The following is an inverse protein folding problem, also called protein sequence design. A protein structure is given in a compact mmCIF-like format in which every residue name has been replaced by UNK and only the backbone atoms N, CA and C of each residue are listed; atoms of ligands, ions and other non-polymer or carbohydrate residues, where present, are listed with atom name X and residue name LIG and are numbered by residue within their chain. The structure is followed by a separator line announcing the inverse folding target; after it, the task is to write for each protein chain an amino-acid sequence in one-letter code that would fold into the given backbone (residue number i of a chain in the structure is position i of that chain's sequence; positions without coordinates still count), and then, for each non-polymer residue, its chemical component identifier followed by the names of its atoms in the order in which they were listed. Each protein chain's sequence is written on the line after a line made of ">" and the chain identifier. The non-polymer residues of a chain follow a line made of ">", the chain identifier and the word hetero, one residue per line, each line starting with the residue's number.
data_IF_526120272322
#
_entry.id   IF_526120272322
#
_cell.length_a   1.000
_cell.length_b   1.000
_cell.length_c   1.000
_cell.angle_alpha   90.00
_cell.angle_beta   90.00
_cell.angle_gamma   90.00
#
_symmetry.space_group_name_H-M   'P 1'
#
loop_
_entity.id
_entity.type
_entity.pdbx_description
1 polymer ?
#
# COMPACT_ATOMS: atom_id res chain seq x y z
N UNK A 1 -1.04 5.61 -16.22
CA UNK A 1 0.58 5.32 -15.97
C UNK A 1 0.11 3.91 -14.32
N UNK A 2 0.56 2.70 -14.84
CA UNK A 2 0.70 1.86 -13.79
C UNK A 2 1.81 2.20 -12.43
N UNK A 3 1.05 2.31 -11.21
CA UNK A 3 1.49 2.46 -10.48
C UNK A 3 1.56 1.16 -9.10
N UNK A 4 2.44 1.26 -8.55
CA UNK A 4 1.85 -0.37 -6.97
C UNK A 4 0.68 0.39 -5.84
N UNK A 5 0.32 -0.19 -5.73
CA UNK A 5 -0.87 -0.34 -5.12
C UNK A 5 -0.62 0.75 -3.55
N UNK A 6 0.58 0.76 -3.10
CA UNK A 6 0.82 1.00 -1.56
C UNK A 6 1.74 3.04 -2.21
N UNK A 7 1.37 3.22 -3.98
CA UNK A 7 2.21 4.36 -3.96
C UNK A 7 1.18 4.88 -5.27
N UNK A 8 -0.18 4.95 -4.86
CA UNK A 8 -0.89 5.43 -6.40
C UNK A 8 -0.96 6.57 -6.56
N UNK A 9 -0.32 7.69 -5.67
CA UNK A 9 0.00 9.15 -6.02
C UNK A 9 1.13 9.44 -7.35
N UNK A 10 1.41 8.48 -7.57
CA UNK A 10 2.73 8.25 -8.55
C UNK A 10 2.04 7.91 -9.84
N UNK A 11 0.71 7.39 -10.07
CA UNK A 11 0.05 6.84 -11.43
C UNK A 11 -0.48 7.41 -11.70
N UNK A 12 -1.64 6.87 -13.01
CA UNK A 12 -2.77 7.38 -13.25
C UNK A 12 -4.09 6.41 -13.28
N UNK A 13 -5.11 6.59 -12.30
CA UNK A 13 -5.79 5.57 -12.43
C UNK A 13 -6.72 5.96 -13.62
N UNK A 14 -6.91 4.12 -14.18
CA UNK A 14 -7.80 4.45 -15.39
C UNK A 14 -8.94 4.39 -15.15
N UNK A 15 -9.38 4.04 -13.79
CA UNK A 15 -11.22 3.85 -13.28
C UNK A 15 -11.16 5.42 -13.08
N UNK A 16 -10.86 5.96 -12.32
CA UNK A 16 -10.66 7.51 -12.34
C UNK A 16 -10.74 8.46 -13.69
N UNK A 17 -10.07 7.93 -14.53
CA UNK A 17 -10.38 9.05 -15.53
C UNK A 17 -11.85 8.56 -16.58
N UNK A 18 -12.12 7.05 -16.24
CA UNK A 18 -13.08 6.29 -16.94
C UNK A 18 -14.27 6.79 -16.28
N UNK A 19 -14.30 7.34 -15.10
CA UNK A 19 -15.83 7.71 -14.41
C UNK A 19 -15.54 9.32 -14.74
N UNK A 20 -14.69 10.05 -14.38
CA UNK A 20 -14.43 11.32 -14.55
C UNK A 20 -15.21 11.75 -16.40
N UNK A 21 -14.60 11.04 -17.12
CA UNK A 21 -14.78 11.25 -18.58
C UNK A 21 -16.41 11.15 -19.02
N UNK A 22 -16.71 9.78 -18.55
CA UNK A 22 -18.16 9.54 -18.68
C UNK A 22 -18.94 10.42 -17.94
N UNK A 23 -18.93 10.88 -16.74
CA UNK A 23 -19.63 12.37 -15.75
C UNK A 23 -19.44 13.49 -16.53
N UNK A 24 -18.49 13.55 -17.75
CA UNK A 24 -18.66 14.54 -18.84
C UNK A 24 -19.19 14.47 -19.82
N UNK A 25 -19.59 13.09 -20.16
CA UNK A 25 -20.26 12.99 -21.62
C UNK A 25 -21.80 13.12 -21.74
N UNK A 26 -22.44 13.30 -21.88
CA UNK A 26 -23.81 13.92 -22.64
C UNK A 26 -24.91 12.90 -22.27
N UNK A 27 -24.41 11.64 -22.39
CA UNK A 27 -24.99 10.28 -21.93
C UNK A 27 -25.10 10.21 -20.56
N UNK A 28 -24.34 10.70 -19.81
CA UNK A 28 -24.30 10.53 -18.34
C UNK A 28 -26.03 11.21 -17.96
N UNK A 29 -26.15 12.06 -18.61
CA UNK A 29 -28.04 13.06 -17.90
C UNK A 29 -29.02 12.07 -18.51
N UNK A 30 -28.68 10.55 -19.36
CA UNK A 30 -29.34 9.55 -19.61
C UNK A 30 -29.11 8.35 -19.37
N UNK A 31 -28.30 8.43 -18.33
CA UNK A 31 -27.72 7.24 -17.84
C UNK A 31 -28.23 6.32 -16.63
N UNK A 32 -29.52 7.45 -16.41
CA UNK A 32 -30.81 7.02 -15.12
C UNK A 32 -29.90 7.07 -13.58
N UNK A 33 -30.78 7.10 -12.36
CA UNK A 33 -30.41 7.18 -10.90
C UNK A 33 -29.52 6.26 -10.41
N UNK A 34 -29.72 5.20 -10.68
CA UNK A 34 -28.42 4.63 -10.31
C UNK A 34 -27.25 4.58 -10.45
N UNK A 35 -26.89 5.00 -11.88
CA UNK A 35 -25.43 5.48 -12.20
C UNK A 35 -24.93 7.09 -12.05
N UNK A 36 -25.86 7.77 -12.15
CA UNK A 36 -25.61 8.93 -11.16
C UNK A 36 -25.20 8.49 -9.94
N UNK A 37 -26.09 8.05 -9.24
CA UNK A 37 -25.66 8.12 -7.58
C UNK A 37 -24.17 7.28 -7.32
N UNK A 38 -23.87 6.24 -7.93
CA UNK A 38 -22.58 5.89 -8.47
C UNK A 38 -21.69 6.65 -8.51
N UNK A 39 -21.86 7.56 -9.50
CA UNK A 39 -20.52 8.09 -10.11
C UNK A 39 -20.27 9.27 -9.07
N UNK A 40 -21.77 9.70 -8.36
CA UNK A 40 -21.58 10.66 -7.39
C UNK A 40 -20.57 10.55 -5.84
N UNK A 41 -20.91 8.92 -5.62
CA UNK A 41 -20.33 8.62 -4.48
C UNK A 41 -19.12 8.25 -5.02
N UNK A 42 -18.18 7.71 -6.07
CA UNK A 42 -17.05 7.59 -6.45
C UNK A 42 -16.42 8.89 -6.78
N UNK A 43 -16.64 10.16 -6.84
CA UNK A 43 -16.23 11.20 -6.94
C UNK A 43 -16.17 12.00 -5.71
N UNK A 44 -17.46 12.17 -5.01
CA UNK A 44 -17.13 12.37 -3.60
C UNK A 44 -16.52 11.41 -2.14
N UNK A 45 -15.91 10.55 -2.48
CA UNK A 45 -15.33 9.78 -1.95
C UNK A 45 -13.82 8.45 -2.50
N UNK A 46 -14.49 8.31 -3.62
CA UNK A 46 -12.47 7.77 -4.21
C UNK A 46 -11.89 8.40 -4.91
N UNK A 47 -12.53 9.51 -5.93
CA UNK A 47 -11.88 10.34 -6.80
C UNK A 47 -10.77 11.43 -6.00
N UNK A 48 -9.57 11.08 -6.31
CA UNK A 48 -8.39 11.89 -5.57
C UNK A 48 -8.84 12.07 -4.20
N UNK A 49 -9.26 10.62 -3.74
CA UNK A 49 -9.13 10.49 -2.05
C UNK A 49 -8.06 9.42 -1.42
N UNK A 50 -7.49 8.89 -2.96
CA UNK A 50 -6.41 7.60 -1.81
C UNK A 50 -5.92 7.85 -1.09
N UNK A 51 -5.67 8.70 -0.37
CA UNK A 51 -5.04 9.04 1.30
C UNK A 51 -6.34 8.75 2.46
N UNK A 52 -7.48 7.88 1.51
CA UNK A 52 -8.81 7.97 2.34
C UNK A 52 -9.35 8.62 3.07
N UNK A 53 -9.24 9.91 2.65
CA UNK A 53 -10.07 11.32 2.97
C UNK A 53 -11.60 11.20 3.14
N UNK A 54 -11.75 10.64 1.50
CA UNK A 54 -13.53 10.94 1.29
C UNK A 54 -14.18 10.05 1.99
N UNK A 55 -13.38 8.77 3.32
CA UNK A 55 -14.28 8.38 4.32
C UNK A 55 -13.69 8.42 5.55
N UNK A 56 -12.85 9.64 5.73
CA UNK A 56 -12.68 9.82 7.20
C UNK A 56 -11.57 9.24 8.04
N UNK A 57 -11.04 8.42 7.25
CA UNK A 57 -9.91 7.39 7.19
C UNK A 57 -8.56 7.98 7.18
N UNK A 58 -8.01 9.06 6.67
CA UNK A 58 -6.90 9.73 6.52
C UNK A 58 -6.11 9.62 7.54
N UNK A 59 -4.57 9.33 7.56
CA UNK A 59 -3.88 9.52 8.68
C UNK A 59 -2.16 9.83 7.68
N UNK A 60 -1.68 10.83 8.55
CA UNK A 60 -0.76 10.79 8.03
C UNK A 60 -0.03 10.52 9.47
N UNK A 61 1.30 9.39 9.27
CA UNK A 61 2.42 8.48 10.19
C UNK A 61 3.27 9.17 9.31
N UNK A 62 4.29 9.30 10.38
CA UNK A 62 5.93 10.19 10.17
C UNK A 62 6.70 8.63 9.39
N UNK A 63 5.75 7.81 10.49
CA UNK A 63 6.96 6.81 10.57
C UNK A 63 6.41 5.69 10.10
N UNK A 64 5.20 5.36 9.81
CA UNK A 64 4.57 4.29 8.91
C UNK A 64 4.16 4.55 7.69
N UNK A 65 4.18 5.84 6.98
CA UNK A 65 2.97 5.87 6.81
C UNK A 65 1.83 6.40 6.47
N UNK A 66 1.26 7.21 5.26
CA UNK A 66 -0.54 7.49 4.94
C UNK A 66 -0.98 6.43 4.87
N UNK A 67 -2.39 6.75 5.28
CA UNK A 67 -3.50 5.67 4.43
C UNK A 67 -3.67 5.93 3.04
N UNK A 68 -3.46 4.64 2.17
CA UNK A 68 -4.12 4.53 1.01
C UNK A 68 -5.12 3.47 0.61
N UNK A 69 -5.90 3.90 -0.36
CA UNK A 69 -7.39 3.64 -1.07
C UNK A 69 -7.05 3.54 -2.64
N UNK A 70 -6.62 2.23 -2.84
CA UNK A 70 -6.91 2.63 -4.38
C UNK A 70 -7.47 1.39 -4.86
N UNK A 71 -8.45 2.02 -6.01
CA UNK A 71 -9.75 1.63 -6.47
C UNK A 71 -8.76 0.78 -8.14
N UNK A 72 -8.52 -0.69 -7.42
CA UNK A 72 -7.93 -2.06 -8.13
C UNK A 72 -8.91 -2.24 -9.45
N UNK A 73 -10.19 -2.58 -9.35
CA UNK A 73 -11.03 -3.28 -9.82
C UNK A 73 -12.47 -2.55 -10.48
N UNK A 74 -13.19 -2.48 -11.68
CA UNK A 74 -14.56 -2.06 -11.50
C UNK A 74 -14.80 -3.36 -12.56
N UNK A 75 -16.13 -3.25 -12.08
CA UNK A 75 -16.52 -4.62 -13.18
C UNK A 75 -18.17 -4.73 -12.76
N UNK A 76 -18.99 -4.77 -13.84
CA UNK A 76 -20.33 -4.76 -14.27
C UNK A 76 -20.83 -5.57 -14.87
N UNK A 77 -22.26 -5.84 -15.15
CA UNK A 77 -23.14 -6.30 -15.82
C UNK A 77 -24.41 -6.15 -16.22
N UNK A 78 -24.56 -4.29 -16.10
CA UNK A 78 -26.23 -3.77 -16.15
C UNK A 78 -26.58 -3.70 -15.27
N UNK A 79 -26.69 -4.31 -14.26
CA UNK A 79 -27.59 -4.74 -12.92
C UNK A 79 -26.83 -4.29 -11.69
N UNK A 80 -25.74 -4.41 -11.90
CA UNK A 80 -24.64 -4.40 -10.56
C UNK A 80 -23.24 -3.79 -11.32
N UNK A 81 -23.11 -2.91 -10.16
CA UNK A 81 -21.63 -2.46 -10.25
C UNK A 81 -20.53 -2.73 -9.05
N UNK A 82 -19.27 -2.97 -9.24
CA UNK A 82 -18.53 -3.53 -8.04
C UNK A 82 -17.38 -3.25 -8.39
N UNK A 83 -16.95 -1.98 -7.11
CA UNK A 83 -15.58 -1.72 -7.03
C UNK A 83 -14.89 -2.98 -6.45
N UNK A 84 -13.36 -3.18 -6.80
CA UNK A 84 -12.50 -3.84 -5.32
C UNK A 84 -11.20 -2.50 -4.93
N UNK A 85 -11.08 -2.66 -3.89
CA UNK A 85 -10.10 -1.52 -3.44
C UNK A 85 -9.40 -1.98 -2.82
N UNK A 86 -7.90 -1.97 -2.60
CA UNK A 86 -6.51 -2.12 -2.09
C UNK A 86 -6.60 -1.06 -1.06
N UNK A 87 -7.19 -1.67 0.18
CA UNK A 87 -6.59 -0.70 1.51
C UNK A 87 -5.11 -0.95 2.14
N UNK A 88 -4.70 0.47 2.33
CA UNK A 88 -3.61 -0.02 3.49
C UNK A 88 -3.31 0.71 4.34
N UNK A 89 -3.70 0.54 5.34
CA UNK A 89 -3.18 1.09 6.66
C UNK A 89 -2.41 1.32 7.78
N UNK A 90 -1.68 1.89 8.39
CA UNK A 90 -0.29 1.73 9.35
C UNK A 90 -0.90 0.51 10.88
N UNK A 91 0.31 0.13 10.82
CA UNK A 91 0.15 -0.86 11.42
C UNK A 91 -0.42 -0.89 13.00
N UNK A 92 -0.45 0.64 13.00
CA UNK A 92 -0.77 1.03 14.76
C UNK A 92 -2.12 1.50 14.61
N UNK A 93 -3.00 1.69 13.71
CA UNK A 93 -4.23 2.24 13.15
C UNK A 93 -5.14 0.94 13.77
N UNK A 94 -6.44 1.56 14.13
CA UNK A 94 -7.20 0.42 14.75
C UNK A 94 -8.60 0.75 13.68
N UNK A 95 -7.35 -1.00 12.92
CA UNK A 95 -8.62 -1.28 11.69
C UNK A 95 -9.97 -1.09 11.54
N UNK A 96 -10.89 -1.65 12.83
CA UNK A 96 -12.16 -2.01 13.01
C UNK A 96 -12.97 -0.43 12.91
N UNK A 97 -12.24 0.23 13.21
CA UNK A 97 -12.87 1.80 13.66
C UNK A 97 -12.80 2.40 11.96
N UNK A 98 -11.21 2.27 11.63
CA UNK A 98 -11.64 2.15 9.97
C UNK A 98 -12.76 1.72 9.15
N UNK A 99 -12.82 0.78 9.06
CA UNK A 99 -13.46 -0.33 8.45
C UNK A 99 -14.98 -0.12 9.09
N UNK A 100 -15.37 0.69 10.23
CA UNK A 100 -16.68 0.87 10.55
C UNK A 100 -17.28 2.39 10.35
N UNK A 101 -15.99 3.45 9.93
CA UNK A 101 -16.20 4.45 9.38
C UNK A 101 -16.83 4.61 7.78
N UNK A 102 -16.08 3.39 6.75
CA UNK A 102 -15.58 2.97 5.59
C UNK A 102 -17.25 2.39 5.24
N UNK A 103 -17.69 1.62 6.49
CA UNK A 103 -19.05 0.99 6.30
C UNK A 103 -20.49 1.78 5.94
N UNK A 104 -19.55 2.86 6.90
CA UNK A 104 -21.15 3.99 7.58
C UNK A 104 -21.52 4.87 6.55
N UNK A 105 -20.39 5.53 5.53
CA UNK A 105 -20.49 5.98 4.32
C UNK A 105 -21.10 5.01 3.42
N UNK A 106 -20.73 4.02 2.92
CA UNK A 106 -21.43 3.48 2.20
C UNK A 106 -22.80 2.66 2.48
N UNK A 107 -22.95 2.05 3.75
CA UNK A 107 -24.41 2.21 3.99
C UNK A 107 -25.42 3.24 4.05
N UNK A 108 -24.99 4.33 4.26
CA UNK A 108 -25.43 5.66 3.54
C UNK A 108 -26.28 6.29 2.24
N UNK A 109 -25.15 5.43 1.22
CA UNK A 109 -25.05 5.34 -0.12
C UNK A 109 -25.89 4.37 -0.44
N UNK A 110 -26.52 3.13 0.54
CA UNK A 110 -27.05 2.08 -0.14
C UNK A 110 -26.13 1.08 -0.63
N UNK A 111 -24.74 1.18 -1.00
CA UNK A 111 -23.62 0.74 -1.34
C UNK A 111 -23.54 -0.87 -0.12
N UNK A 112 -23.47 -2.40 -0.57
CA UNK A 112 -22.76 -3.18 0.46
C UNK A 112 -21.63 -3.14 0.27
N UNK A 113 -20.78 -3.48 1.70
CA UNK A 113 -19.52 -3.42 1.64
C UNK A 113 -18.58 -4.55 2.27
N UNK A 114 -17.86 -5.62 1.45
CA UNK A 114 -17.49 -6.55 2.11
C UNK A 114 -16.21 -6.42 2.38
N UNK A 115 -15.55 -7.28 3.37
CA UNK A 115 -14.18 -7.56 3.50
C UNK A 115 -13.65 -8.54 3.00
N UNK A 116 -13.19 -8.93 1.44
CA UNK A 116 -12.66 -10.23 1.00
C UNK A 116 -11.40 -11.07 1.85
N UNK A 117 -10.37 -9.65 2.49
CA UNK A 117 -9.27 -10.00 2.78
C UNK A 117 -8.69 -8.91 3.68
N UNK A 118 -8.38 -9.54 4.91
CA UNK A 118 -7.55 -8.91 6.00
C UNK A 118 -6.50 -9.25 6.30
N UNK A 119 -5.14 -8.66 6.11
CA UNK A 119 -3.86 -9.02 6.57
C UNK A 119 -3.49 -8.23 7.46
N UNK A 120 -2.85 -8.23 8.70
CA UNK A 120 -2.19 -7.19 9.50
C UNK A 120 -1.18 -7.21 8.97
N UNK A 121 -0.27 -5.90 9.08
CA UNK A 121 0.71 -5.74 8.97
C UNK A 121 1.78 -6.05 9.95
N UNK A 122 2.92 -5.97 9.89
CA UNK A 122 4.29 -6.19 11.40
C UNK A 122 5.12 -4.90 11.35
N UNK A 123 5.00 -4.70 12.13
CA UNK A 123 5.73 -3.91 13.23
C UNK A 123 6.43 -3.93 13.92
N UNK A 124 7.87 -3.45 13.74
CA UNK A 124 8.83 -3.87 14.65
C UNK A 124 9.91 -2.50 14.83
N UNK A 125 9.57 -2.38 16.32
CA UNK A 125 9.72 -0.70 16.39
C UNK A 125 11.71 -0.12 16.48
N UNK A 126 12.23 0.74 16.30
CA UNK A 126 13.24 0.64 15.66
C UNK A 126 14.37 0.33 16.84
N UNK A 127 14.15 0.91 17.94
CA UNK A 127 14.80 0.58 18.90
C UNK A 127 14.72 -1.05 19.16
N UNK A 128 14.03 -2.09 18.74
CA UNK A 128 14.27 -3.09 18.79
C UNK A 128 15.59 -3.54 18.79
N UNK A 129 16.21 -4.56 19.73
CA UNK A 129 17.79 -5.62 19.33
C UNK A 129 17.93 -5.66 18.01
N UNK A 130 16.84 -6.56 17.66
CA UNK A 130 17.10 -7.02 15.95
C UNK A 130 17.34 -5.58 14.55
N UNK A 131 16.52 -4.84 15.34
CA UNK A 131 16.79 -3.85 14.25
C UNK A 131 18.05 -3.38 14.31
N UNK A 132 18.35 -2.91 15.84
CA UNK A 132 19.44 -2.07 16.01
C UNK A 132 20.70 -3.55 15.64
N UNK A 133 20.61 -4.12 15.44
CA UNK A 133 21.88 -5.57 15.17
C UNK A 133 21.82 -5.14 13.39
N UNK A 134 20.90 -5.69 13.01
CA UNK A 134 20.69 -5.50 11.36
C UNK A 134 20.98 -4.00 10.79
N UNK A 135 20.86 -3.22 11.15
CA UNK A 135 21.34 -1.35 11.38
C UNK A 135 22.53 -1.14 11.18
N UNK A 136 23.14 -1.89 12.17
CA UNK A 136 24.81 -1.47 12.82
C UNK A 136 26.15 -2.93 11.51
N UNK A 137 25.23 -3.90 11.28
CA UNK A 137 25.70 -4.52 10.57
C UNK A 137 25.76 -3.85 9.35
N UNK A 138 24.33 -3.35 8.40
CA UNK A 138 24.27 -2.71 7.55
C UNK A 138 25.55 -1.49 6.99
N UNK A 139 25.83 -0.60 8.50
CA UNK A 139 26.34 0.41 8.56
C UNK A 139 27.48 0.06 8.30
N UNK A 140 28.53 -0.64 8.95
CA UNK A 140 29.64 -1.00 9.35
C UNK A 140 30.09 -1.72 7.67
N UNK A 141 29.44 -2.93 7.25
CA UNK A 141 29.10 -3.26 5.80
C UNK A 141 29.40 -2.43 4.64
N UNK A 142 28.44 -1.03 4.41
CA UNK A 142 28.66 -0.33 3.65
C UNK A 142 29.41 1.04 3.90
N UNK A 143 29.22 1.19 5.24
CA UNK A 143 29.85 2.61 5.28
C UNK A 143 28.43 3.79 5.45
N UNK A 144 27.56 3.31 5.41
CA UNK A 144 26.39 4.28 4.99
C UNK A 144 25.82 4.49 6.15
N UNK A 145 25.32 5.08 6.78
CA UNK A 145 24.13 5.26 7.97
C UNK A 145 22.68 5.15 7.29
N UNK A 146 21.85 4.18 7.59
CA UNK A 146 20.40 4.21 7.16
C UNK A 146 19.10 3.99 8.17
N UNK A 147 18.09 4.74 7.64
CA UNK A 147 17.35 4.05 9.25
C UNK A 147 16.18 3.37 8.16
N UNK A 148 15.58 2.79 9.37
CA UNK A 148 14.65 1.50 8.94
C UNK A 148 13.60 2.16 8.43
N UNK A 149 12.72 1.35 7.38
CA UNK A 149 12.15 2.63 6.40
C UNK A 149 10.67 1.18 6.65
N UNK A 150 9.04 1.75 6.86
CA UNK A 150 8.32 1.50 6.62
C UNK A 150 7.69 0.66 5.64
N UNK A 151 7.62 0.36 5.15
CA UNK A 151 7.02 -0.24 3.71
C UNK A 151 5.89 -0.47 3.28
N UNK A 152 4.98 0.02 2.66
CA UNK A 152 3.65 -0.54 2.35
C UNK A 152 3.25 -1.75 1.52
N UNK A 153 4.44 -2.63 1.08
CA UNK A 153 4.28 -3.43 0.43
C UNK A 153 4.13 -4.21 1.36
N UNK A 154 3.82 -5.91 1.01
CA UNK A 154 3.80 -7.22 2.19
C UNK A 154 5.07 -7.95 1.70
N UNK A 155 6.11 -8.85 2.35
CA UNK A 155 7.20 -9.43 2.43
C UNK A 155 6.75 -10.31 3.25
N UNK A 156 7.66 -11.55 3.56
CA UNK A 156 7.45 -12.36 4.05
C UNK A 156 7.85 -12.96 5.30
N UNK A 157 8.34 -11.42 6.00
CA UNK A 157 8.25 -11.33 7.36
C UNK A 157 6.82 -11.56 7.97
N UNK A 158 5.85 -11.25 7.12
CA UNK A 158 4.12 -11.14 7.31
C UNK A 158 4.02 -12.92 8.22
N UNK A 159 4.89 -13.77 7.88
CA UNK A 159 4.85 -15.60 8.03
C UNK A 159 5.09 -15.43 9.35
N UNK A 160 6.23 -14.91 9.94
CA UNK A 160 6.71 -15.72 10.94
C UNK A 160 6.61 -14.26 11.94
N UNK A 161 6.03 -14.22 13.51
CA UNK A 161 6.36 -13.12 14.09
C UNK A 161 8.05 -12.53 14.81
N UNK A 162 8.22 -11.65 14.96
CA UNK A 162 9.15 -10.92 15.48
C UNK A 162 10.40 -11.06 14.04
N UNK A 163 9.90 -10.68 12.60
CA UNK A 163 10.24 -10.79 11.68
C UNK A 163 9.97 -9.28 10.67
N UNK A 164 11.88 -9.06 10.59
CA UNK A 164 11.97 -7.67 9.70
C UNK A 164 12.42 -7.94 7.96
N UNK A 165 11.73 -7.25 7.11
CA UNK A 165 12.48 -7.28 5.51
C UNK A 165 14.04 -6.57 5.89
N UNK A 166 14.65 -6.95 5.44
CA UNK A 166 16.33 -6.67 5.43
C UNK A 166 16.86 -7.22 3.91
N UNK A 167 17.47 -6.00 3.21
CA UNK A 167 17.52 -6.13 2.08
C UNK A 167 16.39 -5.95 0.84
N UNK A 168 16.56 -6.52 -0.63
CA UNK A 168 17.96 -6.28 -1.50
C UNK A 168 18.27 -5.53 -1.75
N UNK A 169 17.86 -4.04 -1.64
CA UNK A 169 17.47 -2.99 -2.86
C UNK A 169 18.47 -2.14 -2.09
N UNK A 170 19.32 -1.33 -2.41
CA UNK A 170 20.24 -0.52 -1.92
C UNK A 170 19.62 0.37 -1.93
N UNK A 171 19.78 2.04 -1.34
CA UNK A 171 19.18 3.52 -1.10
C UNK A 171 19.89 3.59 -2.50
N UNK A 172 18.83 4.72 -3.37
CA UNK A 172 19.25 5.21 -4.50
C UNK A 172 19.53 4.73 -5.79
N UNK A 173 19.24 3.01 -5.33
CA UNK A 173 18.96 2.18 -6.71
C UNK A 173 17.27 2.23 -7.10
N UNK A 174 17.49 2.63 -8.97
CA UNK A 174 15.48 2.54 -9.00
C UNK A 174 15.24 0.62 -8.64
N UNK A 175 14.09 1.27 -7.89
CA UNK A 175 13.44 0.06 -7.63
C UNK A 175 12.26 -0.26 -8.91
N UNK A 176 12.63 -1.58 -9.53
CA UNK A 176 11.97 -2.03 -10.36
C UNK A 176 11.06 -3.51 -10.40
N UNK A 177 11.05 -3.26 -9.19
CA UNK A 177 10.50 -5.03 -8.69
C UNK A 177 9.04 -5.09 -9.27
N UNK A 178 8.26 -5.97 -9.41
CA UNK A 178 7.12 -6.67 -10.87
C UNK A 178 7.14 -5.86 -11.76
N UNK A 179 8.63 -5.20 -12.51
CA UNK A 179 8.52 -4.68 -13.86
C UNK A 179 9.09 -5.77 -14.60
N UNK A 180 8.68 -5.49 -15.77
CA UNK A 180 9.60 -6.12 -17.03
C UNK A 180 11.33 -5.80 -16.85
N UNK A 181 12.02 -6.92 -17.03
CA UNK A 181 13.22 -7.16 -16.72
C UNK A 181 13.95 -6.91 -15.39
N UNK A 182 13.17 -6.92 -14.31
CA UNK A 182 13.99 -6.93 -12.89
C UNK A 182 14.78 -7.64 -12.82
N UNK A 183 15.93 -7.09 -12.31
CA UNK A 183 17.50 -7.61 -12.19
C UNK A 183 18.35 -6.98 -10.69
N UNK A 184 19.17 -7.79 -10.33
CA UNK A 184 20.11 -7.42 -9.43
C UNK A 184 21.30 -7.65 -10.16
N UNK A 185 22.29 -6.64 -9.85
CA UNK A 185 23.77 -6.49 -9.94
C UNK A 185 24.48 -7.76 -9.72
N UNK A 186 25.80 -8.74 -10.50
CA UNK A 186 26.53 -8.92 -9.35
C UNK A 186 27.02 -8.29 -8.39
N UNK A 187 27.17 -7.68 -8.38
CA UNK A 187 27.71 -6.40 -7.66
C UNK A 187 27.31 -6.40 -5.96
N UNK A 188 25.78 -6.09 -6.11
CA UNK A 188 24.77 -5.96 -5.43
C UNK A 188 24.71 -7.33 -4.71
N UNK A 189 24.52 -8.57 -5.28
CA UNK A 189 24.02 -9.69 -4.83
C UNK A 189 25.27 -10.16 -4.04
N UNK A 190 26.34 -10.14 -4.21
CA UNK A 190 27.96 -10.36 -3.46
C UNK A 190 27.64 -9.41 -2.00
N UNK A 191 27.48 -8.21 -2.47
CA UNK A 191 27.40 -7.15 -1.14
C UNK A 191 25.98 -7.78 -0.42
N UNK A 192 24.75 -8.25 -0.86
CA UNK A 192 24.27 -8.42 0.04
C UNK A 192 24.34 -9.93 0.56
N UNK A 193 25.14 -10.84 0.01
CA UNK A 193 25.62 -12.23 0.38
C UNK A 193 26.72 -12.23 2.11
N UNK A 194 27.13 -10.48 1.52
CA UNK A 194 28.27 -10.48 2.86
C UNK A 194 27.15 -9.69 4.07
N UNK A 195 26.74 -8.58 3.48
CA UNK A 195 26.01 -8.19 4.67
C UNK A 195 24.97 -9.53 5.70
N UNK A 196 24.62 -9.70 4.54
CA UNK A 196 23.10 -11.17 5.15
C UNK A 196 24.21 -11.85 5.91
N UNK A 197 24.95 -12.21 6.16
CA UNK A 197 25.91 -13.49 6.23
C UNK A 197 26.43 -12.90 7.69
N UNK A 198 26.80 -12.09 7.47
CA UNK A 198 27.29 -11.28 8.90
C UNK A 198 26.14 -10.79 10.11
N UNK A 199 25.13 -10.43 9.19
CA UNK A 199 23.97 -10.40 10.38
C UNK A 199 23.54 -11.60 10.68
N UNK A 200 23.52 -12.68 10.20
CA UNK A 200 23.27 -14.25 10.77
C UNK A 200 24.33 -14.74 11.91
N UNK A 201 25.53 -14.51 11.55
CA UNK A 201 26.18 -14.67 12.62
C UNK A 201 26.14 -13.93 13.66
N UNK A 202 25.88 -12.54 13.62
CA UNK A 202 25.99 -11.71 14.80
C UNK A 202 24.92 -12.20 15.76
N UNK A 203 23.54 -12.40 14.87
CA UNK A 203 22.04 -13.26 15.34
C UNK A 203 22.48 -14.15 16.16
N UNK A 204 23.47 -15.05 16.04
CA UNK A 204 23.14 -16.38 16.76
C UNK A 204 24.21 -16.31 17.50
N UNK A 205 25.35 -14.83 17.78
CA UNK A 205 26.05 -15.10 18.71
C UNK A 205 25.58 -14.23 20.03
N UNK A 206 24.51 -13.48 19.74
CA UNK A 206 23.38 -13.18 20.82
C UNK A 206 22.90 -13.64 21.50
#
# INVERSE_FOLDING_TARGET
>A
VAAHGSTPEIGENAIDNLIQKFTQHPCFAESGKKLEAFADFYMDHLFAGADGSGFGVNCNDSELGDVTINVGLLSGDGEKIQLTLDCRFPTLMDIEKCLQKIRAVCQKALIQMEVTKNKPGVYVPKDHPLVKILQRVYEEETGERCEPLAIGGGTYAKALPNTVAFGPIFPGRQNRIHESDEYITVEELMKNVQIITRAMYELAAD
#
